data_IF_587956029103
#
_entry.id   IF_587956029103
#
_cell.length_a   1.000
_cell.length_b   1.000
_cell.length_c   1.000
_cell.angle_alpha   90.00
_cell.angle_beta   90.00
_cell.angle_gamma   90.00
#
_symmetry.space_group_name_H-M   'P 1'
#
loop_
_entity.id
_entity.type
_entity.pdbx_description
1 polymer ?
#
# COMPACT_ATOMS: atom_id res chain seq x y z
N UNK A 1 -17.52 -20.67 -23.96
CA UNK A 1 -16.80 -19.41 -22.82
C UNK A 1 -15.91 -18.93 -23.39
N UNK A 2 -15.58 -17.53 -23.82
CA UNK A 2 -14.32 -17.15 -23.97
C UNK A 2 -13.77 -16.45 -22.61
N UNK A 3 -12.61 -16.75 -22.11
CA UNK A 3 -11.33 -16.08 -21.41
C UNK A 3 -11.68 -14.86 -20.49
N UNK A 4 -12.16 -15.27 -19.38
CA UNK A 4 -11.48 -14.64 -17.87
C UNK A 4 -10.06 -14.19 -18.23
N UNK A 5 -10.20 -12.75 -18.44
CA UNK A 5 -9.03 -12.39 -18.99
C UNK A 5 -8.33 -11.40 -17.66
N UNK A 6 -7.19 -12.54 -16.90
CA UNK A 6 -6.47 -12.55 -15.68
C UNK A 6 -5.55 -11.68 -16.02
N UNK A 7 -5.62 -10.31 -15.24
CA UNK A 7 -5.09 -9.14 -14.73
C UNK A 7 -3.47 -9.84 -14.80
N UNK A 8 -3.03 -9.71 -15.70
CA UNK A 8 -1.27 -10.19 -15.42
C UNK A 8 -0.89 -9.11 -15.17
N UNK A 9 -0.35 -8.79 -13.50
CA UNK A 9 -0.05 -8.58 -13.02
C UNK A 9 1.60 -8.49 -13.92
N UNK A 10 1.56 -7.49 -14.36
CA UNK A 10 3.33 -7.74 -15.33
C UNK A 10 4.31 -8.04 -13.90
N UNK A 11 5.24 -8.86 -14.06
CA UNK A 11 6.31 -9.47 -13.03
C UNK A 11 6.84 -7.94 -13.30
N UNK A 12 6.97 -7.20 -12.30
CA UNK A 12 8.25 -6.24 -12.73
C UNK A 12 9.77 -6.24 -12.15
N UNK A 13 10.62 -5.91 -12.82
CA UNK A 13 11.38 -6.51 -12.77
C UNK A 13 12.38 -5.55 -11.89
N UNK A 14 12.58 -6.15 -10.32
CA UNK A 14 12.29 -5.40 -9.24
C UNK A 14 14.29 -4.64 -9.79
N UNK A 15 14.30 -3.10 -9.15
CA UNK A 15 15.98 -2.99 -8.96
C UNK A 15 16.59 -3.66 -8.38
N UNK A 16 18.07 -3.80 -8.76
CA UNK A 16 19.06 -4.86 -8.00
C UNK A 16 19.39 -4.01 -7.01
N UNK A 17 19.38 -2.81 -6.80
CA UNK A 17 19.89 -1.67 -5.59
C UNK A 17 18.56 -2.40 -3.97
N UNK A 18 17.56 -2.83 -4.50
CA UNK A 18 16.46 -2.64 -3.69
C UNK A 18 17.13 -3.56 -2.31
N UNK A 19 17.23 -3.59 -0.89
CA UNK A 19 17.38 -4.30 -0.11
C UNK A 19 17.29 -5.86 -0.37
N UNK A 20 17.46 -7.11 0.04
CA UNK A 20 17.01 -8.32 -0.10
C UNK A 20 15.39 -8.30 -0.06
N UNK A 21 15.39 -8.12 1.02
CA UNK A 21 13.67 -7.88 1.76
C UNK A 21 12.76 -7.39 0.81
N UNK A 22 13.09 -6.10 0.35
CA UNK A 22 12.26 -5.97 -0.67
C UNK A 22 12.04 -6.25 -1.75
N UNK A 23 13.08 -7.24 -2.17
CA UNK A 23 12.79 -7.91 -3.59
C UNK A 23 11.97 -9.07 -2.95
N UNK A 24 12.54 -9.73 -1.89
CA UNK A 24 11.56 -11.31 -1.66
C UNK A 24 10.13 -10.70 -1.24
N UNK A 25 9.60 -9.74 -0.95
CA UNK A 25 8.71 -9.57 -0.33
C UNK A 25 8.11 -8.88 -2.05
N UNK A 26 8.77 -8.45 -2.68
CA UNK A 26 8.20 -8.40 -4.07
C UNK A 26 8.11 -9.50 -4.89
N UNK A 27 8.68 -10.08 -4.64
CA UNK A 27 8.67 -11.73 -5.42
C UNK A 27 7.28 -12.03 -5.01
N UNK A 28 7.21 -12.45 -3.48
CA UNK A 28 5.97 -12.74 -3.10
C UNK A 28 4.18 -12.05 -3.58
N UNK A 29 4.38 -11.23 -3.82
CA UNK A 29 2.90 -10.17 -4.02
C UNK A 29 2.68 -10.54 -5.44
N UNK A 30 3.65 -10.89 -6.35
CA UNK A 30 3.43 -11.07 -7.67
C UNK A 30 2.48 -12.46 -7.57
N UNK A 31 2.51 -13.20 -6.99
CA UNK A 31 1.29 -14.30 -7.01
C UNK A 31 0.25 -13.79 -7.50
N UNK A 32 -0.66 -12.91 -7.11
CA UNK A 32 -2.10 -12.43 -8.05
C UNK A 32 -2.76 -12.91 -6.50
N UNK A 33 -2.38 -13.03 -5.73
CA UNK A 33 -3.86 -13.34 -4.55
C UNK A 33 -3.65 -12.18 -3.03
N UNK A 34 -4.38 -12.11 -2.25
CA UNK A 34 -4.59 -11.35 -1.51
C UNK A 34 -3.46 -11.50 -0.23
N UNK A 35 -2.16 -10.52 -0.14
CA UNK A 35 -1.45 -10.59 0.59
C UNK A 35 -1.30 -9.85 1.77
N UNK A 36 -0.80 -10.31 3.03
CA UNK A 36 -0.45 -9.86 4.47
C UNK A 36 0.87 -9.84 4.33
N UNK A 37 1.48 -8.75 5.08
CA UNK A 37 3.24 -8.38 5.36
C UNK A 37 3.46 -7.68 6.74
N UNK A 38 4.37 -8.81 7.90
CA UNK A 38 4.73 -7.96 8.57
C UNK A 38 5.75 -7.57 8.33
N UNK A 39 6.13 -6.44 8.26
CA UNK A 39 7.58 -5.82 8.27
C UNK A 39 8.18 -5.84 10.11
N UNK A 40 9.44 -6.35 10.05
CA UNK A 40 9.90 -5.75 11.43
C UNK A 40 11.55 -5.99 11.44
N UNK A 41 12.21 -5.45 12.56
CA UNK A 41 13.33 -4.92 12.47
C UNK A 41 13.86 -3.67 12.81
N UNK A 42 14.41 -2.91 12.13
CA UNK A 42 14.55 -1.34 12.44
C UNK A 42 14.23 -0.45 11.30
N UNK A 43 12.97 -0.30 11.38
CA UNK A 43 11.82 -0.30 10.74
C UNK A 43 11.39 1.47 10.17
N UNK A 44 12.14 1.81 12.13
CA UNK A 44 12.49 3.40 11.65
C UNK A 44 13.86 4.24 10.57
N UNK A 45 14.75 2.58 10.27
CA UNK A 45 16.03 3.35 9.61
C UNK A 45 15.64 3.87 8.17
N UNK A 46 16.78 4.35 7.54
CA UNK A 46 16.17 5.08 6.51
C UNK A 46 16.77 3.78 5.55
N UNK A 47 15.84 3.56 4.27
CA UNK A 47 15.85 2.84 2.95
C UNK A 47 16.67 3.60 1.91
N UNK A 48 17.77 2.96 1.47
CA UNK A 48 18.42 3.81 0.18
C UNK A 48 17.27 3.97 -1.07
N UNK A 49 17.59 4.72 -1.47
CA UNK A 49 16.58 5.37 -3.01
C UNK A 49 17.42 6.46 -3.69
N UNK A 50 17.82 5.95 -4.46
CA UNK A 50 18.47 6.64 -5.03
C UNK A 50 17.63 7.33 -6.50
N UNK A 51 17.94 8.91 -6.92
CA UNK A 51 17.57 9.50 -7.44
C UNK A 51 18.12 10.11 -8.07
N UNK A 52 17.52 9.85 -9.51
CA UNK A 52 18.51 10.55 -10.46
C UNK A 52 19.74 9.55 -11.02
N UNK A 53 20.36 8.29 -10.16
CA UNK A 53 21.66 8.04 -9.96
C UNK A 53 22.37 8.89 -8.78
N UNK A 54 21.88 10.14 -8.04
CA UNK A 54 22.38 10.20 -7.07
C UNK A 54 22.05 9.22 -5.88
N UNK A 55 23.19 9.25 -4.58
CA UNK A 55 22.78 8.24 -3.38
C UNK A 55 21.69 9.04 -2.71
N UNK A 56 20.50 8.77 -2.94
CA UNK A 56 19.36 9.30 -1.60
C UNK A 56 18.25 7.73 -0.83
N UNK A 57 17.99 8.58 0.47
CA UNK A 57 17.78 7.70 1.41
C UNK A 57 15.90 8.18 1.77
N UNK A 58 14.76 7.43 1.90
CA UNK A 58 13.52 7.39 2.53
C UNK A 58 13.24 6.87 3.54
N UNK A 59 12.14 7.10 4.33
CA UNK A 59 12.07 6.21 5.60
C UNK A 59 11.02 5.05 4.86
N UNK A 60 11.18 4.06 5.44
CA UNK A 60 10.25 3.04 5.34
C UNK A 60 9.17 3.20 4.44
N UNK A 61 8.13 4.01 4.76
CA UNK A 61 6.53 3.94 4.42
C UNK A 61 6.66 4.79 3.09
N UNK A 62 7.54 6.11 2.73
CA UNK A 62 7.98 6.72 1.41
C UNK A 62 8.69 5.16 0.35
N UNK A 63 9.23 4.48 0.97
CA UNK A 63 10.26 3.66 0.24
C UNK A 63 8.88 2.83 -0.53
N UNK A 64 7.92 1.79 0.68
CA UNK A 64 6.97 0.89 -0.25
C UNK A 64 6.08 2.04 -0.76
N UNK A 65 5.73 3.25 -0.65
CA UNK A 65 4.83 3.82 -1.02
C UNK A 65 5.11 4.53 -2.72
N UNK A 66 6.64 5.12 -2.95
CA UNK A 66 6.84 5.39 -4.23
C UNK A 66 7.72 4.31 -4.93
N UNK A 67 8.23 3.18 -4.62
CA UNK A 67 9.43 2.15 -4.87
C UNK A 67 8.28 1.00 -4.76
N UNK A 68 7.76 0.18 -4.01
CA UNK A 68 7.41 -1.22 -4.33
C UNK A 68 5.84 -0.86 -4.59
N UNK A 69 5.04 -0.15 -4.28
CA UNK A 69 4.15 0.54 -4.73
C UNK A 69 3.79 1.45 -5.47
N UNK A 70 4.68 1.68 -6.37
CA UNK A 70 4.67 3.24 -6.66
C UNK A 70 3.63 2.84 -8.12
N UNK A 71 3.48 1.48 -8.75
CA UNK A 71 2.56 1.40 -9.68
C UNK A 71 0.96 1.26 -9.29
N UNK A 72 1.12 1.47 -7.94
CA UNK A 72 -0.09 0.28 -7.64
C UNK A 72 -1.71 1.95 -7.65
N UNK A 73 -2.28 1.88 -7.79
CA UNK A 73 -3.73 2.93 -7.57
C UNK A 73 -3.87 3.45 -6.57
N UNK A 74 -3.74 2.98 -5.21
CA UNK A 74 -4.14 3.47 -4.44
C UNK A 74 -2.87 2.55 -3.19
N UNK A 75 -1.79 3.28 -2.24
CA UNK A 75 -1.60 3.49 -1.04
C UNK A 75 -2.23 4.06 -0.23
N UNK A 76 -2.28 2.93 0.99
CA UNK A 76 -3.13 4.01 2.26
C UNK A 76 -2.06 4.22 3.42
N UNK A 77 -1.95 4.99 4.50
CA UNK A 77 -1.30 4.82 5.29
C UNK A 77 -2.49 5.15 6.76
N UNK A 78 -2.34 4.37 7.35
CA UNK A 78 -2.76 4.78 8.77
C UNK A 78 -2.00 4.84 9.90
N UNK A 79 -2.03 5.70 11.07
CA UNK A 79 -1.51 5.53 12.26
C UNK A 79 -2.71 6.61 12.92
N UNK A 80 -2.37 6.59 14.38
CA UNK A 80 -3.34 7.04 15.52
C UNK A 80 -2.78 8.90 15.25
N UNK A 81 -1.62 9.25 15.13
CA UNK A 81 -1.46 10.44 15.07
C UNK A 81 -1.88 11.57 14.07
N UNK A 82 -1.41 10.36 13.02
CA UNK A 82 -1.63 10.94 11.36
C UNK A 82 -3.29 10.74 10.65
N UNK A 83 -4.30 9.86 11.31
CA UNK A 83 -4.84 8.86 10.92
C UNK A 83 -4.88 8.12 9.49
N UNK A 84 -6.09 8.32 8.87
CA UNK A 84 -5.68 7.68 7.28
C UNK A 84 -5.71 8.47 6.15
N UNK A 85 -4.82 8.21 5.30
CA UNK A 85 -4.17 8.96 4.78
C UNK A 85 -3.13 8.51 3.22
N UNK A 86 -3.49 9.24 2.01
CA UNK A 86 -3.17 8.73 0.86
C UNK A 86 -1.66 9.28 0.65
N UNK A 87 -0.76 7.72 0.24
CA UNK A 87 0.52 8.27 0.40
C UNK A 87 1.14 7.37 -1.78
N UNK A 88 1.60 9.02 -1.94
CA UNK A 88 1.64 9.16 -3.45
C UNK A 88 3.18 8.55 -4.08
N UNK A 89 4.06 8.54 -2.83
CA UNK A 89 5.42 9.00 -3.43
C UNK A 89 5.81 9.50 -3.77
N UNK A 90 5.52 10.88 -3.31
CA UNK A 90 5.88 12.09 -4.00
C UNK A 90 5.25 12.75 -5.56
N UNK A 91 4.92 11.96 -6.02
CA UNK A 91 4.17 12.32 -7.14
C UNK A 91 2.75 13.28 -7.07
N UNK A 92 2.67 14.34 -7.03
CA UNK A 92 1.59 15.06 -7.31
C UNK A 92 0.22 15.07 -8.25
N UNK A 93 0.38 14.44 -8.97
CA UNK A 93 -0.94 13.75 -10.24
C UNK A 93 -1.46 12.59 -9.41
N UNK A 94 -0.30 12.11 -9.10
CA UNK A 94 -1.22 10.12 -8.59
C UNK A 94 -1.66 10.84 -7.40
N UNK A 95 -1.16 11.86 -6.58
CA UNK A 95 -2.15 12.06 -5.03
C UNK A 95 -3.13 13.06 -5.51
N UNK A 96 -3.39 13.52 -6.58
CA UNK A 96 -4.31 14.35 -6.96
C UNK A 96 -5.67 13.62 -7.07
N UNK A 97 -5.52 12.20 -8.17
CA UNK A 97 -5.85 10.63 -8.58
C UNK A 97 -6.62 9.97 -7.71
N UNK A 98 -5.27 9.59 -6.33
CA UNK A 98 -6.05 9.07 -5.43
C UNK A 98 -7.10 10.14 -4.41
N UNK A 99 -6.87 10.91 -4.27
CA UNK A 99 -7.63 11.89 -3.38
C UNK A 99 -9.13 12.13 -4.16
N UNK A 100 -9.24 12.46 -5.25
CA UNK A 100 -10.35 12.29 -6.11
C UNK A 100 -10.92 11.13 -5.96
N UNK A 101 -10.66 9.90 -6.23
CA UNK A 101 -11.12 8.18 -5.94
C UNK A 101 -12.02 8.10 -4.54
N UNK A 102 -10.89 8.83 -3.82
CA UNK A 102 -11.01 8.77 -2.14
C UNK A 102 -12.44 9.18 -1.72
N UNK A 103 -12.55 10.60 -2.22
CA UNK A 103 -13.25 11.84 -1.93
C UNK A 103 -14.54 11.21 -2.40
N UNK A 104 -14.75 10.31 -3.71
CA UNK A 104 -16.10 10.05 -4.43
C UNK A 104 -16.49 8.89 -3.77
N UNK A 105 -16.04 8.05 -3.16
CA UNK A 105 -15.93 6.90 -2.24
C UNK A 105 -16.17 6.70 -0.89
N UNK A 106 -15.63 7.76 -0.10
CA UNK A 106 -15.76 7.58 1.06
C UNK A 106 -15.85 9.41 2.05
N UNK A 107 -16.10 10.28 1.29
CA UNK A 107 -16.61 11.39 1.22
C UNK A 107 -15.79 12.41 1.37
N UNK A 108 -15.43 13.48 2.34
CA UNK A 108 -14.14 14.58 2.17
C UNK A 108 -13.20 14.15 3.31
N UNK A 109 -11.74 14.02 2.83
CA UNK A 109 -10.67 13.79 4.21
C UNK A 109 -10.98 14.50 5.71
N UNK A 110 -11.72 15.23 5.31
CA UNK A 110 -11.55 15.95 6.70
C UNK A 110 -12.66 15.22 7.87
N UNK A 111 -14.02 14.57 7.07
CA UNK A 111 -14.83 13.49 7.13
C UNK A 111 -14.46 12.34 8.03
N UNK A 112 -12.95 11.81 7.53
CA UNK A 112 -12.31 10.56 8.13
C UNK A 112 -12.47 10.32 9.50
N UNK A 113 -13.06 8.95 9.45
CA UNK A 113 -12.74 8.24 11.45
C UNK A 113 -11.64 8.57 11.43
N UNK A 114 -10.83 8.76 12.66
CA UNK A 114 -9.71 8.73 13.22
C UNK A 114 -9.60 7.37 14.29
N UNK A 115 -10.47 7.59 14.62
CA UNK A 115 -10.70 6.10 16.04
C UNK A 115 -10.02 4.50 15.09
N UNK A 116 -9.17 3.79 16.11
CA UNK A 116 -8.94 2.24 14.75
C UNK A 116 -10.23 2.10 14.63
N UNK A 117 -11.58 1.36 15.61
CA UNK A 117 -12.70 0.76 14.70
C UNK A 117 -13.41 1.11 13.52
N UNK A 118 -13.50 2.80 13.99
CA UNK A 118 -14.10 3.09 12.18
C UNK A 118 -12.88 3.02 11.22
N UNK A 119 -11.99 3.38 11.54
CA UNK A 119 -11.15 2.83 10.07
C UNK A 119 -10.80 2.08 9.58
N UNK A 120 -10.92 0.61 10.32
CA UNK A 120 -10.99 -0.57 10.23
C UNK A 120 -11.84 -0.69 9.50
N UNK A 121 -13.42 -0.37 9.92
CA UNK A 121 -15.00 -0.47 9.39
C UNK A 121 -14.82 0.14 7.88
N UNK A 122 -14.23 1.68 7.94
CA UNK A 122 -13.72 2.41 6.39
C UNK A 122 -13.24 1.74 5.19
N UNK A 123 -11.87 0.83 5.80
CA UNK A 123 -11.29 0.15 4.73
C UNK A 123 -11.63 -1.05 4.73
N UNK A 124 -12.38 -1.72 4.99
CA UNK A 124 -13.07 -3.19 5.21
C UNK A 124 -14.23 -2.64 3.80
N UNK A 125 -15.34 -1.76 4.36
CA UNK A 125 -15.95 -1.44 3.34
C UNK A 125 -15.19 -0.53 1.73
N UNK A 126 -14.28 -0.68 1.83
CA UNK A 126 -13.44 0.30 0.54
C UNK A 126 -13.25 -1.03 -0.39
N UNK A 127 -12.56 -1.92 0.50
CA UNK A 127 -11.78 -3.24 -0.10
C UNK A 127 -12.93 -4.33 -0.60
N UNK A 128 -14.09 -4.47 0.03
CA UNK A 128 -15.49 -5.02 -0.80
C UNK A 128 -16.02 -4.61 -1.37
N UNK A 129 -16.33 -3.32 -1.71
CA UNK A 129 -16.44 -2.40 -3.02
C UNK A 129 -16.07 -2.84 -4.23
N UNK A 130 -14.65 -2.58 -3.70
CA UNK A 130 -13.64 -2.73 -4.98
C UNK A 130 -13.60 -4.19 -5.27
N UNK A 131 -14.08 -5.07 -4.58
CA UNK A 131 -13.90 -6.33 -4.92
C UNK A 131 -15.32 -6.95 -5.80
N UNK A 132 -16.18 -6.65 -5.07
CA UNK A 132 -17.37 -6.30 -5.78
C UNK A 132 -17.20 -5.57 -7.10
N UNK A 133 -16.97 -4.79 -7.37
CA UNK A 133 -16.50 -4.07 -9.10
C UNK A 133 -16.58 -5.01 -10.15
N UNK A 134 -18.14 -4.74 -10.78
CA UNK A 134 -18.06 -5.67 -11.78
C UNK A 134 -17.05 -5.63 -13.36
N UNK A 135 -16.62 -4.41 -13.60
CA UNK A 135 -15.77 -4.59 -14.41
C UNK A 135 -14.25 -4.04 -13.77
N UNK A 136 -13.52 -5.11 -14.77
CA UNK A 136 -12.17 -5.43 -14.38
C UNK A 136 -11.45 -4.19 -14.86
N UNK A 137 -11.48 -3.11 -15.31
CA UNK A 137 -10.48 -2.04 -15.54
C UNK A 137 -10.86 -1.26 -14.75
N UNK A 138 -12.08 -0.53 -13.80
CA UNK A 138 -12.34 0.07 -12.55
C UNK A 138 -11.60 -0.48 -11.13
N UNK A 139 -11.62 -1.98 -10.69
CA UNK A 139 -10.87 -2.52 -9.81
C UNK A 139 -9.38 -1.80 -9.52
N UNK A 140 -9.67 -1.42 -8.23
CA UNK A 140 -8.37 -0.43 -8.11
C UNK A 140 -7.13 -1.87 -7.06
N UNK A 141 -5.71 -1.60 -7.57
CA UNK A 141 -5.31 -2.10 -6.80
C UNK A 141 -4.75 -0.86 -5.62
N UNK A 142 -4.90 -1.98 -4.40
CA UNK A 142 -4.97 -1.43 -3.35
C UNK A 142 -3.94 -1.78 -2.59
N UNK A 143 -2.87 -1.03 -1.74
CA UNK A 143 -1.98 -1.09 -0.34
C UNK A 143 -2.55 -0.38 0.61
N UNK A 144 -2.27 -0.93 1.85
CA UNK A 144 -2.73 -0.39 3.17
C UNK A 144 -1.87 -0.82 4.02
N UNK A 145 -0.90 0.21 4.47
CA UNK A 145 0.32 0.60 5.58
C UNK A 145 -0.29 0.76 6.81
N UNK A 146 -0.17 -0.18 7.73
CA UNK A 146 -0.53 -0.06 8.86
C UNK A 146 0.59 0.18 10.03
N UNK A 147 0.92 1.27 10.77
CA UNK A 147 2.08 1.43 11.63
C UNK A 147 2.04 0.45 12.85
N UNK A 148 2.89 0.99 13.61
CA UNK A 148 2.99 -0.09 14.41
C UNK A 148 2.53 -1.76 14.77
N UNK A 149 2.91 -2.42 14.24
CA UNK A 149 2.46 -4.21 13.74
C UNK A 149 2.46 -4.74 14.96
N UNK A 150 2.64 -4.19 16.23
CA UNK A 150 3.15 -4.51 17.52
C UNK A 150 1.02 -4.16 18.26
N UNK A 151 0.92 -3.40 17.97
CA UNK A 151 -0.39 -3.31 18.39
C UNK A 151 -1.50 -4.34 17.55
N UNK A 152 -1.32 -4.61 16.41
CA UNK A 152 -2.34 -5.27 15.51
C UNK A 152 -2.14 -6.45 15.21
N UNK A 153 -0.76 -7.32 15.48
CA UNK A 153 -0.90 -8.63 14.91
C UNK A 153 -0.54 -9.04 16.85
N UNK A 154 -1.64 -9.90 16.96
CA UNK A 154 -1.78 -11.25 18.50
C UNK A 154 -0.17 -11.67 18.80
N UNK A 155 0.76 -11.20 19.98
CA UNK A 155 1.93 -11.71 20.54
C UNK A 155 2.02 -13.21 20.01
N UNK A 156 3.13 -13.37 19.24
CA UNK A 156 3.50 -14.68 18.92
C UNK A 156 3.55 -15.36 20.09
N UNK A 157 3.29 -16.82 20.36
CA UNK A 157 3.55 -17.55 21.43
C UNK A 157 5.12 -17.26 21.40
N UNK A 158 6.24 -17.30 22.52
CA UNK A 158 7.60 -17.23 22.06
C UNK A 158 7.78 -19.01 22.54
N UNK A 159 7.68 -19.61 21.31
CA UNK A 159 8.57 -20.64 21.12
C UNK A 159 10.01 -20.97 20.85
#
# INVERSE_FOLDING_TARGET
MPDASVSTIRRAVLPEWYPAWARELGDLYFSGTTCLFVLHGNVHDLVYCPVKDEPAYCNLPEFLASQLFGSWDLVLRYDLGGGLRPMSGGDAGRLQAMAQYLAGRLGEPGSWPRDPDNVLLLLDRLIERNLLEDEPTRRKSVCVLLDYAQYLAPAGDLN
#
